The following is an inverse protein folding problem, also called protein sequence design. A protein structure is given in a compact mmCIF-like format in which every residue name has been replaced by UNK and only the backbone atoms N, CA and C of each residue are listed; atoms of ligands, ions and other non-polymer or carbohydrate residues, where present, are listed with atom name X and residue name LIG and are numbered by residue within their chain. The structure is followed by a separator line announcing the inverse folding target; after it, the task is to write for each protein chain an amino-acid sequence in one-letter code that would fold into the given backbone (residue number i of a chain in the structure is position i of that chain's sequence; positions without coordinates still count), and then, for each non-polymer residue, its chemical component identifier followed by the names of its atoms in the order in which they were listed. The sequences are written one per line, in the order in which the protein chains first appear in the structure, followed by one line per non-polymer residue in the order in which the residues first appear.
data_IF_930642348689
#
_entry.id   IF_930642348689
#
_cell.length_a   1.000
_cell.length_b   1.000
_cell.length_c   1.000
_cell.angle_alpha   90.00
_cell.angle_beta   90.00
_cell.angle_gamma   90.00
#
_symmetry.space_group_name_H-M   'P 1'
#
loop_
_entity.id
_entity.type
_entity.pdbx_description
1 polymer ?
#
# COMPACT_ATOMS: atom_id res chain seq x y z
N UNK A 1 -23.72 -8.83 0.66
CA UNK A 1 -22.07 -7.70 0.32
C UNK A 1 -21.05 -7.97 1.77
N UNK A 2 -20.01 -8.85 2.02
CA UNK A 2 -19.31 -9.15 2.71
C UNK A 2 -18.33 -8.04 3.19
N UNK A 3 -18.58 -7.28 3.89
CA UNK A 3 -17.35 -6.43 4.05
C UNK A 3 -15.92 -7.02 4.42
N UNK A 4 -15.14 -7.01 3.70
CA UNK A 4 -13.77 -7.91 4.52
C UNK A 4 -13.30 -7.01 5.38
N UNK A 5 -13.63 -6.39 5.75
CA UNK A 5 -13.09 -5.33 7.24
C UNK A 5 -14.94 -4.69 7.68
N UNK A 6 -15.48 -5.52 8.24
CA UNK A 6 -16.60 -4.72 9.10
C UNK A 6 -16.21 -5.05 10.60
N UNK A 7 -15.74 -4.63 11.05
CA UNK A 7 -15.38 -4.53 12.16
C UNK A 7 -16.79 -3.16 13.38
N UNK A 8 -17.50 -3.70 13.51
CA UNK A 8 -18.29 -2.77 14.13
C UNK A 8 -17.76 -2.60 15.83
N UNK A 9 -16.73 -1.76 15.89
CA UNK A 9 -15.90 -1.68 17.27
C UNK A 9 -16.60 0.25 17.61
N UNK A 10 -17.49 -0.16 18.87
CA UNK A 10 -18.55 1.15 19.44
C UNK A 10 -17.03 1.66 20.29
N UNK A 11 -15.39 1.25 20.20
CA UNK A 11 -14.53 2.30 20.86
C UNK A 11 -14.01 2.89 20.01
N UNK A 12 -13.78 4.46 20.52
CA UNK A 12 -12.96 4.89 19.48
C UNK A 12 -12.14 4.52 18.65
N UNK A 13 -11.69 4.84 17.52
CA UNK A 13 -10.41 4.02 16.75
C UNK A 13 -9.04 4.54 17.72
N UNK A 14 -8.52 2.99 18.11
CA UNK A 14 -7.32 3.08 18.55
C UNK A 14 -6.60 3.69 17.68
N UNK A 15 -6.14 4.02 16.71
CA UNK A 15 -5.36 4.38 15.98
C UNK A 15 -4.89 6.01 15.93
N UNK A 16 -4.90 6.87 17.17
CA UNK A 16 -3.70 7.65 17.25
C UNK A 16 -2.09 6.94 17.28
N UNK A 17 -2.22 5.23 17.32
CA UNK A 17 -0.27 5.10 17.05
C UNK A 17 -0.27 4.89 15.69
N UNK A 18 0.46 5.67 15.35
CA UNK A 18 1.16 5.65 13.94
C UNK A 18 2.16 4.33 13.51
N UNK A 19 1.37 3.36 13.99
CA UNK A 19 1.84 2.53 14.04
C UNK A 19 2.45 1.34 12.43
N UNK A 20 3.49 0.79 12.30
CA UNK A 20 4.28 -0.14 11.06
C UNK A 20 3.59 -1.44 11.04
N UNK A 21 2.67 -1.81 9.68
CA UNK A 21 2.03 -2.67 10.10
C UNK A 21 2.76 -3.14 9.04
N UNK A 22 3.29 -4.99 9.58
CA UNK A 22 3.68 -5.84 8.14
C UNK A 22 2.91 -6.87 7.72
N UNK A 23 2.41 -6.81 6.46
CA UNK A 23 1.06 -7.99 6.49
C UNK A 23 2.83 -9.44 5.41
N UNK A 24 2.47 -10.43 5.81
CA UNK A 24 3.63 -11.48 5.81
C UNK A 24 2.67 -12.66 5.32
N UNK A 25 2.72 -13.79 4.38
CA UNK A 25 2.34 -14.83 3.89
C UNK A 25 3.13 -14.89 2.51
N UNK A 26 2.50 -16.60 2.41
CA UNK A 26 3.96 -17.18 1.04
C UNK A 26 3.10 -16.54 -0.07
N UNK A 27 4.24 -17.11 -1.19
CA UNK A 27 3.46 -16.34 -2.72
C UNK A 27 2.79 -16.89 -2.86
N UNK A 28 2.21 -15.89 -3.83
CA UNK A 28 0.65 -16.13 -4.54
C UNK A 28 -0.55 -15.84 -3.22
N UNK A 29 -0.68 -15.81 -1.85
CA UNK A 29 -1.37 -16.04 -1.66
C UNK A 29 -2.32 -14.27 -1.00
N UNK A 30 -2.66 -13.36 -2.38
CA UNK A 30 -3.34 -12.29 -2.16
C UNK A 30 -2.85 -10.92 -1.54
N UNK A 31 -1.19 -11.00 -1.18
CA UNK A 31 -0.91 -9.66 -0.25
C UNK A 31 -0.73 -8.44 -1.39
N UNK A 32 -0.48 -8.43 -2.30
CA UNK A 32 -0.71 -7.28 -3.37
C UNK A 32 -2.36 -7.01 -3.32
N UNK A 33 -2.89 -7.82 -3.77
CA UNK A 33 -4.20 -7.20 -4.09
C UNK A 33 -4.99 -6.83 -2.37
N UNK A 34 -5.08 -7.50 -1.00
CA UNK A 34 -5.08 -7.03 -0.29
C UNK A 34 -4.82 -5.86 0.32
N UNK A 35 -3.34 -5.40 0.01
CA UNK A 35 -2.76 -3.74 -0.24
C UNK A 35 -3.01 -2.84 -1.08
N UNK A 36 -3.90 -2.93 -1.86
CA UNK A 36 -4.34 -2.67 -2.57
C UNK A 36 -5.81 -2.05 -2.49
N UNK A 37 -6.81 -3.02 -1.74
CA UNK A 37 -8.06 -2.60 -1.37
C UNK A 37 -7.60 -1.97 0.10
N UNK A 38 -6.78 -2.07 0.91
CA UNK A 38 -6.29 -1.23 1.80
C UNK A 38 -6.63 0.29 1.41
N UNK A 39 -5.43 0.26 0.28
CA UNK A 39 -5.13 1.76 0.31
C UNK A 39 -6.43 2.55 -0.19
N UNK A 40 -7.67 1.34 -1.73
CA UNK A 40 -8.96 2.32 -1.69
C UNK A 40 -9.53 2.43 -0.58
N UNK A 41 -9.55 1.57 0.43
CA UNK A 41 -10.51 1.62 1.50
C UNK A 41 -9.86 3.42 2.65
N UNK A 42 -8.83 2.97 2.85
CA UNK A 42 -8.29 4.18 3.50
C UNK A 42 -8.38 5.63 2.85
N UNK A 43 -8.03 5.31 1.27
CA UNK A 43 -8.10 6.15 0.52
C UNK A 43 -9.83 7.18 0.73
N UNK A 44 -10.95 6.53 1.25
CA UNK A 44 -12.04 6.53 0.72
C UNK A 44 -12.78 7.17 2.15
N UNK A 45 -11.67 6.46 3.60
CA UNK A 45 -11.86 6.91 5.14
C UNK A 45 -11.47 8.42 5.50
N UNK A 46 -9.96 8.55 4.87
CA UNK A 46 -9.09 9.63 5.05
C UNK A 46 -9.73 11.04 4.43
N UNK A 47 -10.65 10.44 3.56
CA UNK A 47 -10.23 11.53 1.96
C UNK A 47 -9.03 12.39 1.58
N UNK A 48 -7.84 11.88 2.11
CA UNK A 48 -6.18 12.50 1.87
C UNK A 48 -6.23 10.95 1.01
N UNK A 49 -4.69 11.62 0.28
CA UNK A 49 -4.07 10.83 -0.62
C UNK A 49 -3.29 9.49 0.23
N UNK A 50 -3.09 8.32 -0.63
CA UNK A 50 -2.49 7.22 -0.14
C UNK A 50 -1.74 6.93 -1.12
N UNK A 51 -0.59 6.77 -0.69
CA UNK A 51 1.28 6.37 -1.97
C UNK A 51 0.90 4.60 -1.45
N UNK A 52 1.29 4.34 -2.83
CA UNK A 52 1.27 2.76 -3.05
C UNK A 52 2.23 3.05 -3.69
N UNK A 53 3.28 2.00 -3.18
CA UNK A 53 4.77 1.93 -3.51
C UNK A 53 4.72 0.24 -3.97
N UNK A 54 5.41 -0.03 -5.30
CA UNK A 54 5.71 -1.26 -5.40
C UNK A 54 6.86 -1.00 -6.94
N UNK A 55 6.73 -2.16 -7.46
CA UNK A 55 8.02 -2.13 -8.89
C UNK A 55 6.87 -2.40 -9.86
N UNK A 56 7.60 -1.62 -10.50
CA UNK A 56 6.34 -1.39 -12.06
C UNK A 56 6.17 -2.83 -12.98
N UNK A 57 7.74 -3.51 -13.13
CA UNK A 57 7.35 -4.75 -13.56
C UNK A 57 6.62 -5.63 -12.98
N UNK A 58 6.76 -5.95 -11.46
CA UNK A 58 5.47 -6.89 -11.02
C UNK A 58 3.84 -6.61 -10.73
N UNK A 59 3.89 -5.24 -11.41
CA UNK A 59 2.25 -4.69 -10.88
C UNK A 59 2.23 -4.93 -12.21
N UNK A 60 2.44 -4.61 -13.39
CA UNK A 60 1.87 -4.82 -14.81
C UNK A 60 1.88 -6.57 -15.29
N UNK A 61 2.72 -7.09 -14.61
CA UNK A 61 2.45 -8.69 -14.78
C UNK A 61 1.49 -9.03 -13.88
N UNK A 62 1.28 -8.70 -12.75
CA UNK A 62 0.20 -8.86 -11.80
C UNK A 62 -0.41 -8.44 -11.22
N UNK A 63 -1.25 -7.67 -11.50
CA UNK A 63 -2.54 -6.78 -11.44
C UNK A 63 -3.08 -6.87 -10.01
N UNK A 64 -2.95 -6.29 -9.35
CA UNK A 64 -4.06 -6.79 -7.91
C UNK A 64 -5.66 -6.68 -8.41
N UNK A 65 -5.77 -7.90 -7.91
CA UNK A 65 -7.50 -8.49 -8.09
C UNK A 65 -8.41 -7.15 -7.38
N UNK A 66 -9.31 -6.82 -7.55
CA UNK A 66 -10.31 -6.10 -6.50
C UNK A 66 -11.57 -6.81 -6.18
N UNK A 67 -12.05 -6.53 -5.34
CA UNK A 67 -13.23 -7.46 -4.66
C UNK A 67 -14.28 -6.71 -5.57
N UNK A 68 -14.57 -8.08 -6.04
CA UNK A 68 -16.20 -8.10 -7.12
C UNK A 68 -17.18 -6.82 -6.34
N UNK A 69 -17.66 -6.15 -7.22
CA UNK A 69 -19.02 -5.68 -6.48
C UNK A 69 -18.98 -3.93 -5.58
N UNK A 70 -17.22 -4.27 -5.30
CA UNK A 70 -16.99 -2.90 -4.84
C UNK A 70 -15.96 -1.60 -6.23
N UNK A 71 -16.55 -1.40 -6.75
CA UNK A 71 -16.06 -0.24 -8.02
C UNK A 71 -15.74 0.95 -7.73
N UNK A 72 -14.54 1.47 -6.86
CA UNK A 72 -14.29 2.37 -6.20
C UNK A 72 -14.81 3.47 -7.00
N UNK A 73 -14.94 4.88 -6.57
CA UNK A 73 -15.64 5.67 -7.23
C UNK A 73 -14.31 6.40 -8.10
N UNK A 74 -14.03 7.18 -9.01
CA UNK A 74 -13.36 8.04 -9.85
C UNK A 74 -12.16 8.57 -8.81
N UNK A 75 -12.90 9.29 -7.80
CA UNK A 75 -12.52 10.25 -6.91
C UNK A 75 -11.90 9.47 -6.02
N UNK A 76 -11.96 8.33 -5.81
CA UNK A 76 -11.16 7.17 -4.93
C UNK A 76 -9.83 6.63 -5.71
N UNK A 77 -9.74 6.42 -6.52
CA UNK A 77 -8.87 6.00 -7.54
C UNK A 77 -7.71 7.28 -7.61
N UNK A 78 -8.36 8.22 -7.61
CA UNK A 78 -7.74 9.76 -8.02
C UNK A 78 -7.05 9.92 -6.76
N UNK A 79 -6.85 9.51 -5.51
CA UNK A 79 -6.24 9.84 -3.96
C UNK A 79 -5.44 8.43 -4.16
N UNK A 80 -5.23 7.69 -5.10
CA UNK A 80 -4.42 6.64 -4.70
C UNK A 80 -3.10 6.73 -5.92
N UNK A 81 -2.12 7.57 -5.39
CA UNK A 81 -0.52 7.96 -5.82
C UNK A 81 0.23 6.77 -6.11
N UNK A 82 0.65 5.69 -6.88
CA UNK A 82 1.31 4.80 -7.14
C UNK A 82 2.80 5.75 -7.68
N UNK A 83 3.93 4.69 -6.73
CA UNK A 83 5.34 4.98 -7.20
C UNK A 83 6.08 3.88 -7.23
N UNK A 84 6.42 3.83 -8.70
CA UNK A 84 7.78 2.60 -9.57
C UNK A 84 9.17 3.42 -8.76
N UNK A 85 9.26 1.90 -7.28
CA UNK A 85 10.85 2.23 -7.06
C UNK A 85 10.69 0.80 -6.88
N UNK A 86 12.30 0.12 -7.72
CA UNK A 86 13.10 -0.90 -7.61
C UNK A 86 14.09 -1.07 -6.71
N UNK A 87 14.48 -0.14 -5.78
CA UNK A 87 15.50 -0.78 -4.99
C UNK A 87 15.83 0.26 -3.98
N UNK A 88 16.57 -0.45 -3.07
CA UNK A 88 16.98 0.43 -1.76
C UNK A 88 17.27 1.67 -1.75
N UNK A 89 18.04 2.50 -2.60
CA UNK A 89 18.76 3.30 -2.50
C UNK A 89 17.11 4.36 -3.25
N UNK A 90 16.33 4.27 -3.69
CA UNK A 90 14.95 4.67 -4.30
C UNK A 90 14.36 4.86 -2.80
N UNK A 91 13.99 3.89 -2.17
CA UNK A 91 13.38 3.66 -1.18
C UNK A 91 13.95 4.31 -0.20
N UNK A 92 14.89 4.60 0.10
CA UNK A 92 15.46 5.90 1.42
C UNK A 92 16.05 7.03 0.93
N UNK A 93 15.91 7.52 -0.42
CA UNK A 93 15.60 8.22 -1.13
C UNK A 93 14.11 8.74 -0.94
N UNK A 94 13.36 7.94 -0.90
CA UNK A 94 11.81 8.56 -1.06
C UNK A 94 11.47 8.97 0.36
N UNK A 95 11.85 8.13 1.39
CA UNK A 95 11.63 8.34 2.89
C UNK A 95 12.42 9.54 3.65
N UNK A 96 13.78 9.56 2.39
CA UNK A 96 14.26 11.07 3.02
C UNK A 96 14.01 12.24 2.73
N UNK A 97 13.16 12.43 1.68
CA UNK A 97 12.56 13.63 1.27
C UNK A 97 11.04 13.80 2.24
N UNK A 98 10.57 12.95 3.44
CA UNK A 98 9.38 13.27 3.70
C UNK A 98 9.42 14.78 4.20
N UNK A 99 10.11 15.16 5.15
CA UNK A 99 9.99 16.25 5.20
C UNK A 99 9.89 18.10 4.49
N UNK A 100 9.82 17.40 2.92
CA UNK A 100 9.26 17.99 2.15
C UNK A 100 7.85 17.98 2.08
N UNK A 101 7.24 17.10 2.47
CA UNK A 101 5.65 16.71 2.35
C UNK A 101 5.03 18.44 3.12
N UNK A 102 4.15 19.30 2.22
CA UNK A 102 3.24 19.94 2.57
C UNK A 102 2.16 19.35 3.62
N UNK A 103 1.64 17.91 2.64
CA UNK A 103 0.72 17.95 3.56
C UNK A 103 1.13 16.37 3.68
N UNK A 104 1.05 15.44 4.59
CA UNK A 104 1.24 13.47 4.55
C UNK A 104 0.23 12.57 4.16
N UNK A 105 0.32 11.85 3.40
CA UNK A 105 -0.49 10.90 2.82
C UNK A 105 -0.89 10.29 4.27
N UNK A 106 -1.99 9.63 4.02
CA UNK A 106 -3.08 9.27 5.09
C UNK A 106 -2.43 7.43 5.37
N UNK A 107 -1.97 7.20 4.53
CA UNK A 107 -0.94 5.77 4.74
C UNK A 107 0.12 5.96 3.58
N UNK A 108 1.55 5.06 3.62
CA UNK A 108 2.48 4.56 3.00
C UNK A 108 2.15 3.08 2.80
N UNK A 109 1.96 2.82 1.68
CA UNK A 109 1.93 1.43 1.42
C UNK A 109 3.07 0.65 0.61
N UNK A 110 3.78 -0.16 0.95
CA UNK A 110 5.19 -0.82 0.40
C UNK A 110 4.69 -2.24 0.20
N UNK A 111 4.42 -2.72 -1.24
CA UNK A 111 4.33 -3.81 -1.78
C UNK A 111 5.73 -4.46 -1.74
N UNK A 112 5.65 -5.96 -1.44
CA UNK A 112 6.99 -6.63 -1.48
C UNK A 112 8.00 -5.97 -1.05
N UNK A 113 8.05 -5.43 0.34
CA UNK A 113 9.16 -4.75 1.31
C UNK A 113 10.65 -5.52 1.10
N UNK A 114 10.62 -6.66 1.34
CA UNK A 114 12.02 -7.69 1.52
C UNK A 114 12.54 -7.60 -0.45
N UNK A 115 12.05 -7.13 -1.79
CA UNK A 115 12.33 -7.29 -2.68
C UNK A 115 13.51 -5.84 -2.91
N UNK A 116 13.44 -5.07 -1.84
CA UNK A 116 14.22 -3.90 -1.85
C UNK A 116 15.53 -4.48 -1.23
N UNK A 117 15.76 -5.16 -0.43
CA UNK A 117 16.82 -5.42 0.13
C UNK A 117 17.70 -6.77 -0.16
N UNK A 118 17.03 -7.69 -1.47
CA UNK A 118 17.21 -8.83 -1.53
C UNK A 118 18.67 -8.73 -2.27
N UNK A 119 19.83 -8.89 -1.74
CA UNK A 119 20.78 -9.03 -2.42
C UNK A 119 20.86 -9.99 -3.28
N UNK A 120 21.62 -9.22 -4.71
CA UNK A 120 21.77 -9.91 -5.97
C UNK A 120 22.48 -11.28 -5.58
N UNK A 121 22.32 -12.30 -5.64
CA UNK A 121 23.13 -13.47 -4.93
C UNK A 121 24.19 -12.89 -5.73
N UNK A 122 25.08 -13.49 -5.96
CA UNK A 122 26.65 -13.26 -6.75
C UNK A 122 26.43 -14.48 -7.34
N UNK A 123 25.91 -14.04 -8.74
CA UNK A 123 26.25 -16.01 -9.57
C UNK A 123 27.56 -16.54 -9.25
N UNK A 124 27.59 -17.43 -8.13
CA UNK A 124 28.71 -18.49 -8.07
C UNK A 124 28.41 -19.67 -9.10
#
# INVERSE_FOLDING_TARGET
AERFFSGTSTAAPPFDDAGIILLSGPPCCGKTSLLFQFAINRAAESGRHVVFICSKGRLENSPPFLSQGVEPSLSVLQRIQIKYIEDDEGIRKYFAAFHLLDDFPAAVIVDDFTGFFSERSPLL
#
